data_IF_593664448874
#
_entry.id   IF_593664448874
#
_cell.length_a   1.000
_cell.length_b   1.000
_cell.length_c   1.000
_cell.angle_alpha   90.00
_cell.angle_beta   90.00
_cell.angle_gamma   90.00
#
_symmetry.space_group_name_H-M   'P 1'
#
loop_
_entity.id
_entity.type
_entity.pdbx_description
1 polymer ?
#
# COMPACT_ATOMS: atom_id res chain seq x y z
N UNK A 1 -10.74 -3.15 11.48
CA UNK A 1 -11.06 -1.90 10.17
C UNK A 1 -10.36 -1.89 9.34
N UNK A 2 -10.52 -1.88 7.90
CA UNK A 2 -10.35 -1.12 7.21
C UNK A 2 -10.29 0.33 6.31
N UNK A 3 -9.64 0.83 6.01
CA UNK A 3 -9.47 1.85 5.42
C UNK A 3 -8.06 2.40 4.63
N UNK A 4 -8.87 3.55 3.75
CA UNK A 4 -7.37 3.62 2.81
C UNK A 4 -5.91 4.56 3.63
N UNK A 5 -5.28 4.82 2.70
CA UNK A 5 -4.19 5.63 2.77
C UNK A 5 -3.47 5.80 1.45
N UNK A 6 -2.50 7.02 1.65
CA UNK A 6 -1.73 7.49 0.67
C UNK A 6 -1.19 6.37 0.16
N UNK A 7 -0.86 5.04 0.37
CA UNK A 7 -0.47 4.54 -0.17
C UNK A 7 -1.09 3.10 -0.63
N UNK A 8 -1.27 2.29 0.46
CA UNK A 8 -2.73 0.74 0.08
C UNK A 8 -3.63 1.52 0.80
N UNK A 9 -4.41 0.21 1.42
CA UNK A 9 -5.22 0.18 2.43
C UNK A 9 -5.31 -0.56 3.29
N UNK A 10 -5.13 -0.20 4.36
CA UNK A 10 -4.40 -1.07 5.62
C UNK A 10 -5.81 -1.36 6.40
N UNK A 11 -5.53 -2.89 6.99
CA UNK A 11 -6.49 -3.33 8.40
C UNK A 11 -5.65 -3.05 9.21
N UNK A 12 -6.56 -1.92 10.45
CA UNK A 12 -6.35 -1.59 11.54
C UNK A 12 -6.60 -1.88 12.58
N UNK A 13 -6.03 -1.79 13.91
CA UNK A 13 -6.82 -2.41 14.95
C UNK A 13 -5.77 -1.35 16.39
N UNK A 14 -6.75 -0.77 17.29
CA UNK A 14 -6.54 0.13 18.38
C UNK A 14 -5.22 -0.93 18.66
N UNK A 15 -4.05 0.52 19.08
CA UNK A 15 -2.86 0.44 18.65
C UNK A 15 -2.33 0.26 20.45
N UNK A 16 -3.77 0.40 21.77
CA UNK A 16 -3.34 0.25 22.85
C UNK A 16 -4.19 -1.37 23.36
N UNK A 17 -5.11 -1.37 22.88
CA UNK A 17 -5.75 -2.79 22.81
C UNK A 17 -5.34 -4.02 22.08
N UNK A 18 -4.60 -4.66 23.05
CA UNK A 18 -3.36 -5.93 22.90
C UNK A 18 -4.20 -7.34 22.21
N UNK A 19 -5.54 -7.37 22.85
CA UNK A 19 -6.54 -8.49 21.88
C UNK A 19 -6.65 -7.77 20.41
N UNK A 20 -6.78 -6.68 20.40
CA UNK A 20 -7.41 -6.01 18.86
C UNK A 20 -6.00 -6.45 18.00
N UNK A 21 -4.45 -5.91 18.60
CA UNK A 21 -3.24 -6.13 17.83
C UNK A 21 -3.12 -7.50 18.11
N UNK A 22 -3.21 -8.75 18.50
CA UNK A 22 -3.27 -9.47 18.63
C UNK A 22 -4.15 -9.92 17.37
N UNK A 23 -5.39 -10.08 17.13
CA UNK A 23 -6.01 -10.48 16.31
C UNK A 23 -6.14 -9.67 14.77
N UNK A 24 -5.22 -8.66 14.71
CA UNK A 24 -4.87 -7.90 13.48
C UNK A 24 -3.43 -9.23 13.15
N UNK A 25 -2.45 -9.42 13.80
CA UNK A 25 -0.82 -10.41 13.30
C UNK A 25 -1.61 -11.61 13.16
N UNK A 26 -2.64 -12.42 14.00
CA UNK A 26 -3.40 -13.42 13.68
C UNK A 26 -3.93 -13.76 12.28
N UNK A 27 -4.37 -12.38 11.81
CA UNK A 27 -5.49 -12.24 10.35
C UNK A 27 -3.93 -11.93 9.28
N UNK A 28 -2.99 -11.71 9.99
CA UNK A 28 -1.80 -11.19 8.88
C UNK A 28 -1.10 -12.69 8.43
N UNK A 29 -1.29 -13.42 9.35
CA UNK A 29 -0.42 -14.44 9.53
C UNK A 29 1.45 -13.88 9.98
N UNK A 30 1.21 -13.41 10.56
CA UNK A 30 2.30 -12.83 11.58
C UNK A 30 2.66 -13.12 12.97
N UNK A 31 3.78 -13.83 13.47
CA UNK A 31 4.28 -14.21 14.54
C UNK A 31 4.46 -12.95 15.15
N UNK A 32 4.42 -12.76 16.57
CA UNK A 32 4.87 -11.58 17.60
C UNK A 32 6.18 -10.56 17.62
N UNK A 33 7.14 -11.88 16.36
CA UNK A 33 8.58 -11.05 15.86
C UNK A 33 8.75 -10.25 14.91
N UNK A 34 7.30 -9.99 14.05
CA UNK A 34 7.21 -9.06 13.48
C UNK A 34 6.03 -7.51 13.42
N UNK A 35 6.50 -6.77 14.27
CA UNK A 35 5.32 -5.61 14.98
C UNK A 35 4.58 -4.73 14.49
N UNK A 36 3.66 -4.41 14.04
CA UNK A 36 2.99 -4.13 13.01
C UNK A 36 3.32 -2.25 13.46
N UNK A 37 3.59 -1.31 12.00
CA UNK A 37 3.32 -0.27 12.25
C UNK A 37 2.45 0.64 12.90
N UNK A 38 2.52 1.86 13.55
CA UNK A 38 1.33 2.34 14.23
C UNK A 38 1.10 3.81 13.28
N UNK A 39 0.05 3.90 12.67
CA UNK A 39 -0.21 5.18 12.00
C UNK A 39 -1.12 6.36 13.47
N UNK A 40 -0.35 7.93 13.45
CA UNK A 40 -1.06 8.63 14.23
C UNK A 40 -1.49 9.33 13.45
N UNK A 41 -2.45 10.14 13.30
CA UNK A 41 -3.10 11.20 13.05
C UNK A 41 -2.62 12.82 12.47
N UNK A 42 -1.25 13.35 13.29
CA UNK A 42 -0.75 14.39 13.26
C UNK A 42 0.88 14.39 13.47
N UNK A 43 1.72 14.65 13.60
CA UNK A 43 3.28 15.20 13.86
C UNK A 43 3.23 14.57 15.22
N UNK A 44 2.60 15.67 15.81
CA UNK A 44 2.59 15.71 17.24
C UNK A 44 2.63 14.87 18.06
N UNK A 45 1.42 13.94 17.62
CA UNK A 45 1.53 12.84 19.06
C UNK A 45 2.58 12.06 18.72
N UNK A 46 3.93 12.01 17.74
CA UNK A 46 4.98 11.15 18.05
C UNK A 46 5.81 11.85 19.07
N UNK A 47 5.88 12.97 19.97
CA UNK A 47 6.70 13.14 20.82
C UNK A 47 5.85 12.99 21.70
N UNK A 48 4.82 12.09 22.21
CA UNK A 48 3.56 11.45 23.07
C UNK A 48 4.76 9.92 23.16
N UNK A 49 4.83 8.97 21.69
CA UNK A 49 5.53 8.03 21.29
C UNK A 49 6.62 7.51 21.55
N UNK A 50 7.12 8.08 20.70
CA UNK A 50 8.73 7.77 20.70
C UNK A 50 9.72 9.08 21.92
N UNK A 51 10.80 8.40 21.87
CA UNK A 51 12.00 8.94 22.29
C UNK A 51 13.08 9.36 21.82
N UNK A 52 14.01 9.94 21.80
CA UNK A 52 15.44 10.00 21.34
C UNK A 52 15.56 10.17 19.96
N UNK A 53 14.66 10.62 19.56
CA UNK A 53 14.40 10.46 18.09
C UNK A 53 15.16 12.04 17.38
N UNK A 54 16.23 11.55 16.54
CA UNK A 54 17.31 12.10 16.53
C UNK A 54 17.36 13.25 15.10
N UNK A 55 18.12 14.45 15.07
CA UNK A 55 17.58 16.07 14.32
C UNK A 55 17.80 14.78 12.45
N UNK A 56 17.89 14.02 12.17
CA UNK A 56 17.80 13.22 10.89
C UNK A 56 16.77 12.72 10.41
N UNK A 57 15.97 12.13 11.50
CA UNK A 57 14.39 11.59 11.20
C UNK A 57 13.90 12.39 11.72
N UNK A 58 14.28 13.81 12.48
CA UNK A 58 12.73 15.21 12.31
C UNK A 58 12.74 15.95 11.09
N UNK A 59 14.10 16.19 10.17
CA UNK A 59 14.13 16.62 8.89
C UNK A 59 13.27 15.64 8.04
N UNK A 60 13.73 14.64 8.31
CA UNK A 60 12.74 13.44 7.20
C UNK A 60 10.91 13.49 7.57
N UNK A 61 10.75 13.23 8.71
CA UNK A 61 9.26 13.98 9.35
C UNK A 61 8.75 15.16 8.59
N UNK A 62 9.36 16.07 9.12
CA UNK A 62 9.27 17.57 8.37
C UNK A 62 8.95 17.82 7.12
N UNK A 63 9.39 16.86 6.10
CA UNK A 63 9.91 16.63 5.06
C UNK A 63 9.14 16.02 3.97
N UNK A 64 8.67 14.48 4.82
CA UNK A 64 7.43 13.57 4.46
C UNK A 64 6.66 13.27 4.78
N UNK A 65 6.38 14.16 5.91
CA UNK A 65 4.84 14.06 6.91
C UNK A 65 3.71 14.77 6.60
N UNK A 66 2.70 14.80 6.30
CA UNK A 66 1.83 13.49 6.06
C UNK A 66 2.42 13.00 4.71
N UNK A 67 2.35 11.60 5.12
CA UNK A 67 3.00 10.99 3.37
C UNK A 67 3.52 9.54 3.90
N UNK A 68 3.99 8.78 2.71
CA UNK A 68 4.63 7.58 2.41
C UNK A 68 6.04 7.31 3.34
N UNK A 69 6.04 7.78 4.19
CA UNK A 69 7.85 7.47 5.02
C UNK A 69 6.67 7.02 6.47
N UNK A 70 7.44 5.80 7.28
CA UNK A 70 7.35 5.46 8.31
C UNK A 70 8.66 5.39 9.33
N UNK A 71 8.84 5.76 9.82
CA UNK A 71 10.33 6.27 10.73
C UNK A 71 10.10 4.66 12.06
N UNK A 72 10.98 4.47 12.38
CA UNK A 72 11.49 3.53 13.62
C UNK A 72 11.89 3.99 14.54
N UNK A 73 11.61 4.30 15.68
CA UNK A 73 12.49 5.05 16.61
C UNK A 73 12.38 4.02 17.95
N UNK A 74 12.97 4.85 18.97
CA UNK A 74 12.76 3.88 20.09
C UNK A 74 11.21 4.78 20.86
N UNK A 75 10.51 3.31 21.26
CA UNK A 75 9.10 3.74 21.65
C UNK A 75 9.42 4.61 23.18
N UNK A 76 8.30 5.35 23.48
CA UNK A 76 8.67 5.82 24.98
C UNK A 76 8.20 4.61 25.92
N UNK A 77 8.89 4.63 27.40
CA UNK A 77 9.09 3.38 27.65
C UNK A 77 7.64 3.36 29.21
N UNK A 78 6.94 4.33 29.05
CA UNK A 78 5.33 4.65 30.05
C UNK A 78 4.63 3.66 29.00
N UNK A 79 4.56 3.81 27.67
CA UNK A 79 3.83 3.20 27.16
C UNK A 79 2.97 1.93 27.18
N UNK A 80 1.80 1.33 27.77
CA UNK A 80 1.41 0.50 27.36
C UNK A 80 0.71 -0.33 26.41
N UNK A 81 1.11 -0.25 24.87
CA UNK A 81 0.96 -0.75 23.57
C UNK A 81 1.67 -2.29 23.60
N UNK A 82 1.00 -2.87 23.47
CA UNK A 82 1.09 -4.49 23.23
C UNK A 82 1.42 -4.64 22.15
N UNK A 83 2.50 -4.56 21.30
CA UNK A 83 2.91 -4.20 19.53
C UNK A 83 3.24 -5.86 19.18
N UNK A 84 3.40 -6.19 19.89
CA UNK A 84 4.32 -7.29 19.65
C UNK A 84 5.93 -7.84 20.14
N UNK A 85 6.74 -8.50 19.63
CA UNK A 85 8.37 -8.23 20.43
C UNK A 85 9.04 -7.05 19.55
N UNK A 86 8.32 -6.06 20.34
CA UNK A 86 8.81 -4.57 19.30
C UNK A 86 10.64 -4.62 20.29
N UNK A 87 11.41 -4.83 21.14
CA UNK A 87 12.10 -4.22 21.51
C UNK A 87 12.78 -3.14 21.61
N UNK A 88 11.69 -2.97 22.06
CA UNK A 88 11.63 -0.98 22.93
C UNK A 88 11.68 -0.43 21.35
N UNK A 89 11.02 -0.52 20.65
CA UNK A 89 11.13 0.68 19.27
C UNK A 89 9.47 0.46 18.78
N UNK A 90 9.13 1.39 18.07
CA UNK A 90 7.81 1.50 17.36
C UNK A 90 8.44 2.30 16.04
N UNK A 91 7.62 2.17 15.51
CA UNK A 91 7.12 2.60 13.89
C UNK A 91 6.32 3.08 13.99
N UNK A 92 6.25 4.32 13.40
CA UNK A 92 5.34 5.36 13.17
C UNK A 92 4.92 5.97 11.85
N UNK A 93 3.56 6.47 11.54
CA UNK A 93 3.74 7.10 10.76
C UNK A 93 2.59 8.46 10.54
N UNK A 94 2.77 9.19 9.49
CA UNK A 94 1.23 10.15 9.40
C UNK A 94 0.87 9.81 8.26
N UNK A 95 -0.18 9.28 8.12
CA UNK A 95 -0.56 9.30 6.22
C UNK A 95 -1.37 10.40 5.37
N UNK A 96 -0.74 10.65 4.55
CA UNK A 96 -1.71 11.57 3.80
C UNK A 96 -2.80 11.44 3.10
N UNK A 97 -3.96 10.86 3.90
CA UNK A 97 -5.23 10.62 3.42
C UNK A 97 -6.16 11.33 4.33
N UNK A 98 -6.77 12.50 4.13
CA UNK A 98 -7.54 13.01 4.96
C UNK A 98 -8.65 12.60 5.59
N UNK A 99 -9.36 11.28 5.41
CA UNK A 99 -10.13 10.47 5.56
C UNK A 99 -9.23 9.54 7.18
N UNK A 100 -8.43 8.98 6.49
CA UNK A 100 -7.34 8.12 7.57
C UNK A 100 -6.68 9.39 8.45
N UNK A 101 -6.70 10.59 8.59
CA UNK A 101 -6.26 11.20 9.42
C UNK A 101 -7.15 11.89 10.23
N UNK A 102 -8.54 12.50 10.40
CA UNK A 102 -9.85 12.13 10.68
C UNK A 102 -10.01 10.91 11.15
N UNK A 103 -9.91 9.85 10.77
CA UNK A 103 -9.95 8.77 11.95
C UNK A 103 -9.25 8.82 12.98
N UNK A 104 -8.34 8.77 12.75
CA UNK A 104 -6.93 8.38 13.89
C UNK A 104 -7.24 9.74 14.80
N UNK A 105 -7.66 10.95 14.41
CA UNK A 105 -7.66 12.16 15.54
C UNK A 105 -8.87 11.83 16.41
N UNK A 106 -10.26 10.54 15.93
CA UNK A 106 -11.10 9.92 16.52
C UNK A 106 -10.69 9.21 17.36
N UNK A 107 -10.11 8.30 17.12
CA UNK A 107 -9.91 6.97 17.22
C UNK A 107 -8.54 6.87 18.51
N UNK A 108 -7.62 8.05 18.31
CA UNK A 108 -6.17 7.83 18.34
C UNK A 108 -4.85 6.83 17.38
N UNK A 109 -4.03 6.72 18.07
CA UNK A 109 -3.37 5.68 17.44
C UNK A 109 -3.68 4.34 17.03
N UNK A 110 -3.26 4.50 15.94
CA UNK A 110 -4.02 2.56 14.91
C UNK A 110 -2.95 1.79 14.62
N UNK A 111 -2.53 0.04 15.27
CA UNK A 111 -1.50 -0.46 14.68
C UNK A 111 -2.41 -0.89 13.11
N UNK A 112 -1.15 -1.18 12.23
CA UNK A 112 -1.67 -0.93 10.73
C UNK A 112 -1.00 -2.06 10.33
N UNK A 113 -1.19 -3.14 9.31
CA UNK A 113 -1.19 -4.13 8.17
C UNK A 113 -1.76 -3.37 6.95
N UNK A 114 -0.85 -3.84 5.80
CA UNK A 114 -1.59 -4.05 4.27
C UNK A 114 -2.88 -4.95 4.42
N UNK A 115 -3.35 -4.28 4.02
CA UNK A 115 -5.12 -5.20 4.11
C UNK A 115 -4.82 -6.04 2.47
N UNK A 116 -4.42 -7.32 2.75
CA UNK A 116 -4.49 -8.38 2.08
C UNK A 116 -4.25 -9.54 2.99
N UNK A 117 -4.45 -11.09 2.04
CA UNK A 117 -3.98 -12.04 2.96
C UNK A 117 -1.93 -12.08 2.71
N UNK A 118 -2.01 -12.86 3.82
CA UNK A 118 -0.39 -13.08 3.48
C UNK A 118 0.22 -13.19 2.29
N UNK A 119 0.85 -12.62 1.63
CA UNK A 119 1.70 -13.34 0.18
C UNK A 119 0.83 -12.79 -0.94
N UNK A 120 -0.09 -12.39 -0.97
CA UNK A 120 -1.03 -11.62 -1.67
C UNK A 120 -0.48 -10.13 -1.99
N UNK A 121 -1.14 -9.69 -2.99
CA UNK A 121 -0.87 -8.30 -3.48
C UNK A 121 -1.66 -7.39 -2.52
N UNK A 122 -1.39 -6.20 -2.07
CA UNK A 122 -2.09 -5.32 -1.19
C UNK A 122 -3.10 -4.95 -1.72
N UNK A 123 -4.12 -5.10 -1.32
CA UNK A 123 -5.25 -4.11 -1.74
C UNK A 123 -5.11 -2.57 -1.88
N UNK A 124 -5.41 -1.78 -3.25
CA UNK A 124 -5.62 -0.75 -3.96
C UNK A 124 -6.99 0.22 -4.23
N UNK A 125 -8.30 -1.07 -3.71
CA UNK A 125 -9.23 -0.75 -3.70
C UNK A 125 -10.29 -1.04 -2.51
N UNK A 126 -11.09 -0.96 -1.87
CA UNK A 126 -11.57 -1.54 -0.97
C UNK A 126 -12.53 -2.43 -1.11
N UNK A 127 -13.14 -2.81 -2.51
CA UNK A 127 -13.49 -4.23 -3.05
C UNK A 127 -12.61 -5.40 -3.08
N UNK A 128 -11.20 -5.33 -3.61
CA UNK A 128 -10.19 -5.90 -3.13
C UNK A 128 -9.97 -6.11 -2.08
N UNK A 129 -10.13 -5.44 -1.14
CA UNK A 129 -9.35 -5.56 0.34
C UNK A 129 -10.62 -6.65 0.63
N UNK A 130 -11.86 -6.23 0.56
CA UNK A 130 -12.90 -7.01 1.06
C UNK A 130 -13.02 -8.56 0.52
N UNK A 131 -12.62 -8.94 -0.54
CA UNK A 131 -12.96 -9.98 -1.12
C UNK A 131 -11.43 -10.33 -0.59
N UNK A 132 -10.29 -9.82 0.21
CA UNK A 132 -9.49 -10.57 0.49
C UNK A 132 -9.66 -10.73 1.79
N UNK A 133 -10.38 -10.42 2.64
CA UNK A 133 -10.80 -10.13 4.48
C UNK A 133 -11.81 -10.41 4.50
N UNK A 134 -12.67 -10.38 3.80
CA UNK A 134 -14.35 -10.28 4.04
C UNK A 134 -14.67 -10.06 5.73
N UNK A 135 -15.10 -11.10 6.11
CA UNK A 135 -15.50 -11.14 7.95
C UNK A 135 -14.82 -10.94 8.49
N UNK A 136 -13.78 -11.23 8.42
CA UNK A 136 -12.61 -11.46 9.30
C UNK A 136 -12.06 -9.65 9.71
N UNK A 137 -12.71 -8.83 9.17
CA UNK A 137 -12.66 -7.18 9.30
C UNK A 137 -14.22 -6.92 9.50
N UNK A 138 -14.73 -6.42 10.64
CA UNK A 138 -15.63 -5.57 10.97
C UNK A 138 -16.49 -4.41 9.92
N UNK A 139 -15.61 -3.83 9.79
CA UNK A 139 -15.95 -2.22 9.19
C UNK A 139 -14.89 -2.16 7.83
N UNK A 140 -15.51 -1.74 6.76
CA UNK A 140 -14.54 -1.63 5.62
C UNK A 140 -14.69 0.09 5.51
N UNK A 141 -13.75 0.95 5.13
CA UNK A 141 -14.68 2.05 4.85
C UNK A 141 -13.75 2.71 3.61
N UNK A 142 -14.67 2.81 2.47
CA UNK A 142 -14.49 3.29 1.17
C UNK A 142 -13.85 4.73 0.81
N UNK A 143 -12.53 5.00 0.74
CA UNK A 143 -12.44 6.50 -0.19
C UNK A 143 -11.76 6.35 -1.29
N UNK A 144 -12.19 5.60 -2.25
CA UNK A 144 -11.95 5.24 -3.13
C UNK A 144 -10.37 4.25 -3.79
N UNK A 145 -9.85 4.71 -4.82
CA UNK A 145 -8.85 3.87 -5.13
C UNK A 145 -7.83 4.61 -4.61
N UNK A 146 -6.36 3.86 -4.12
CA UNK A 146 -5.44 4.44 -3.83
C UNK A 146 -4.31 4.43 -5.41
N UNK A 147 -2.76 5.18 -5.24
CA UNK A 147 -2.25 5.56 -6.42
C UNK A 147 -1.27 4.28 -6.65
N UNK A 148 -1.54 2.97 -5.91
CA UNK A 148 -0.57 2.23 -6.11
C UNK A 148 -0.46 0.74 -5.51
N UNK A 149 -0.12 -0.43 -5.52
CA UNK A 149 0.52 -0.94 -4.75
C UNK A 149 1.70 -0.98 -4.20
N UNK A 150 2.24 0.32 -4.14
CA UNK A 150 3.84 0.28 -3.07
C UNK A 150 3.46 0.86 -2.38
N UNK A 151 4.03 0.46 -1.48
CA UNK A 151 3.80 0.74 0.30
C UNK A 151 4.67 1.76 0.67
N UNK A 152 5.25 2.41 2.10
CA UNK A 152 5.36 3.42 2.55
C UNK A 152 7.38 2.84 2.54
N UNK A 153 7.91 4.03 2.45
CA UNK A 153 9.47 3.60 2.89
C UNK A 153 9.70 3.67 4.19
N UNK A 154 10.72 2.68 4.89
CA UNK A 154 10.41 2.60 6.26
C UNK A 154 11.92 2.83 6.43
N UNK A 155 11.88 3.88 7.38
CA UNK A 155 13.54 4.05 8.12
C UNK A 155 13.71 3.99 9.49
N UNK A 156 15.16 3.18 9.75
CA UNK A 156 15.42 2.62 11.15
C UNK A 156 16.01 3.72 11.69
N UNK A 157 16.09 4.51 12.88
CA UNK A 157 16.49 5.05 13.60
C UNK A 157 17.46 4.59 15.10
N UNK A 158 16.74 3.19 14.92
CA UNK A 158 17.63 2.64 16.34
C UNK A 158 18.84 2.17 16.60
N UNK A 159 19.30 2.89 16.81
CA UNK A 159 21.46 3.13 16.58
C UNK A 159 21.34 3.25 15.44
N UNK A 160 20.98 3.88 15.03
CA UNK A 160 21.49 4.58 13.36
C UNK A 160 20.88 6.33 13.46
N UNK A 161 21.38 7.19 13.97
CA UNK A 161 21.33 8.44 13.72
C UNK A 161 20.86 8.85 12.58
N UNK A 162 22.10 8.80 11.60
CA UNK A 162 22.03 8.76 9.90
C UNK A 162 20.48 8.51 9.55
N UNK A 163 19.77 7.62 10.24
CA UNK A 163 18.86 6.76 9.43
C UNK A 163 19.23 5.33 8.57
N UNK A 164 18.86 4.74 8.60
CA UNK A 164 18.77 2.86 8.05
C UNK A 164 17.69 2.66 7.23
N UNK A 165 17.71 2.69 5.78
CA UNK A 165 16.19 2.39 5.39
C UNK A 165 16.12 0.62 5.40
N UNK A 166 15.37 0.25 5.96
CA UNK A 166 14.93 -1.07 6.04
C UNK A 166 13.76 -1.82 5.15
N UNK A 167 13.01 -0.89 4.33
CA UNK A 167 12.28 -1.24 3.60
C UNK A 167 12.11 -0.02 2.52
N UNK A 168 12.67 -0.34 1.55
CA UNK A 168 12.26 0.75 0.01
C UNK A 168 10.51 0.89 -0.27
N UNK A 169 10.32 1.78 -0.12
CA UNK A 169 8.97 2.14 -0.81
C UNK A 169 8.53 3.10 -1.73
N UNK A 170 7.70 3.97 -1.79
CA UNK A 170 7.17 5.36 -2.57
C UNK A 170 8.38 6.25 -2.66
N UNK A 171 9.04 6.35 -1.67
CA UNK A 171 10.02 7.84 -1.26
C UNK A 171 11.33 6.97 -1.94
N UNK A 172 12.02 6.90 -2.72
CA UNK A 172 13.38 6.39 -2.79
C UNK A 172 14.37 7.03 -2.13
N UNK A 173 15.49 6.25 -1.66
CA UNK A 173 16.57 6.34 -1.49
C UNK A 173 17.36 8.12 -1.59
N UNK A 174 16.93 8.32 -2.64
CA UNK A 174 17.91 9.01 -3.14
C UNK A 174 17.28 10.82 -2.86
N UNK A 175 15.62 10.54 -2.78
CA UNK A 175 14.66 11.61 -2.10
C UNK A 175 15.18 11.84 -0.74
N UNK A 176 15.47 10.77 -0.11
CA UNK A 176 16.07 10.08 1.39
C UNK A 176 17.03 11.32 1.49
N UNK A 177 17.87 11.50 0.79
CA UNK A 177 19.34 11.91 1.06
C UNK A 177 19.27 13.47 0.46
N UNK A 178 18.51 14.22 -0.48
CA UNK A 178 18.34 15.24 -0.89
C UNK A 178 17.70 15.85 0.65
N UNK A 179 17.18 15.46 1.50
CA UNK A 179 16.87 16.07 2.82
C UNK A 179 17.85 15.85 3.52
N UNK A 180 18.40 14.37 4.03
CA UNK A 180 19.62 13.88 4.94
C UNK A 180 20.35 13.02 4.21
N UNK A 181 21.12 13.66 3.43
CA UNK A 181 22.62 13.09 2.69
C UNK A 181 23.20 11.82 3.66
N UNK A 182 22.80 11.82 5.47
CA UNK A 182 23.73 10.39 5.80
C UNK A 182 22.52 9.28 6.01
N UNK A 183 21.47 9.40 4.91
CA UNK A 183 20.67 8.01 5.12
C UNK A 183 21.39 6.69 4.56
N UNK A 184 21.36 5.56 5.02
CA UNK A 184 22.31 4.51 4.64
C UNK A 184 20.83 3.75 4.03
N UNK A 185 21.52 2.67 2.75
CA UNK A 185 20.77 1.59 2.00
C UNK A 185 20.52 0.24 3.36
N UNK A 186 19.60 -0.10 2.93
CA UNK A 186 19.59 -1.96 3.34
C UNK A 186 20.89 -2.24 2.93
N UNK A 187 21.81 -3.59 3.61
CA UNK A 187 22.78 -4.01 2.93
C UNK A 187 21.98 -5.37 2.23
N UNK A 188 21.76 -5.24 0.88
CA UNK A 188 21.12 -6.35 0.74
C UNK A 188 20.50 -5.73 -1.00
N UNK A 189 20.63 -4.94 -1.40
CA UNK A 189 20.18 -4.72 -3.12
C UNK A 189 21.43 -4.00 -3.38
N UNK A 190 21.18 -4.63 -4.99
CA UNK A 190 22.08 -3.95 -5.75
C UNK A 190 21.12 -3.33 -6.77
N UNK A 191 20.81 -2.34 -7.23
CA UNK A 191 20.28 -1.62 -8.21
C UNK A 191 19.73 -2.61 -9.32
N UNK A 192 19.21 -3.83 -9.83
CA UNK A 192 18.91 -3.86 -11.29
C UNK A 192 18.46 -2.97 -12.31
N UNK A 193 19.40 -3.59 -13.62
CA UNK A 193 20.14 -1.71 -13.80
C UNK A 193 18.76 -1.64 -15.01
N UNK A 194 18.38 -0.04 -14.70
CA UNK A 194 16.77 0.31 -15.46
C UNK A 194 17.26 -0.02 -16.59
N UNK A 195 15.89 -0.23 -16.72
CA UNK A 195 15.73 -0.88 -18.51
C UNK A 195 15.79 0.92 -19.42
N UNK A 196 16.91 1.16 -19.88
CA UNK A 196 16.67 2.04 -20.97
C UNK A 196 15.61 2.25 -21.98
N UNK A 197 14.62 3.05 -21.40
CA UNK A 197 13.51 3.47 -22.72
C UNK A 197 14.22 3.59 -24.17
N UNK A 198 14.34 3.49 -25.05
CA UNK A 198 14.69 3.69 -26.14
C UNK A 198 14.15 4.90 -26.79
N UNK A 199 14.81 5.51 -27.09
CA UNK A 199 14.65 7.29 -27.66
C UNK A 199 13.29 7.09 -28.86
N UNK A 200 12.67 7.96 -28.75
CA UNK A 200 11.92 8.12 -30.24
C UNK A 200 12.80 8.19 -31.35
N UNK A 201 12.45 8.00 -33.00
CA UNK A 201 12.93 7.85 -34.34
C UNK A 201 12.02 8.77 -34.69
N UNK A 202 12.58 9.87 -34.91
CA UNK A 202 11.88 11.09 -35.66
C UNK A 202 12.37 10.66 -37.46
N UNK A 203 11.03 10.48 -37.50
CA UNK A 203 10.54 11.53 -39.24
C UNK A 203 11.33 10.57 -40.83
N UNK A 204 10.31 10.57 -41.34
CA UNK A 204 10.48 9.94 -42.77
C UNK A 204 10.91 10.70 -43.93
N UNK A 205 11.60 10.11 -44.86
CA UNK A 205 11.19 10.84 -46.44
C UNK A 205 10.41 10.03 -47.29
N UNK A 206 9.80 10.71 -48.09
CA UNK A 206 9.08 10.33 -48.94
C UNK A 206 9.94 9.47 -50.40
N UNK A 207 9.05 8.82 -51.38
CA UNK A 207 9.62 8.95 -52.73
C UNK A 207 9.89 7.85 -53.07
N UNK A 208 10.01 6.70 -54.40
CA UNK A 208 9.24 6.77 -55.53
C UNK A 208 8.77 5.33 -55.78
N UNK A 209 7.94 5.30 -57.09
CA UNK A 209 7.03 4.01 -57.34
C UNK A 209 7.66 3.05 -58.25
N UNK A 210 7.29 2.07 -58.19
CA UNK A 210 6.43 1.44 -59.50
C UNK A 210 5.58 0.43 -59.59
N UNK A 211 4.57 0.61 -60.23
CA UNK A 211 3.57 -0.43 -60.99
C UNK A 211 3.70 -1.90 -61.00
N UNK A 212 2.23 -2.33 -60.81
CA UNK A 212 1.30 -3.47 -61.99
C UNK A 212 1.95 -4.93 -60.58
N UNK A 213 0.60 -5.89 -60.99
CA UNK A 213 -0.37 -5.92 -61.73
C UNK A 213 -1.67 -7.14 -61.21
N UNK A 214 -2.46 -7.28 -61.59
CA UNK A 214 -3.35 -8.14 -61.38
C UNK A 214 -4.48 -8.41 -60.44
N UNK A 215 -5.80 -7.95 -60.81
CA UNK A 215 -6.84 -8.63 -61.90
C UNK A 215 -7.48 -10.04 -60.83
N UNK A 216 -8.79 -9.68 -60.51
CA UNK A 216 -9.57 -10.84 -59.35
C UNK A 216 -11.40 -10.22 -59.06
N UNK A 217 -11.79 -10.15 -60.15
CA UNK A 217 -13.16 -9.46 -60.41
C UNK A 217 -14.42 -10.61 -59.26
N UNK A 218 -15.63 -10.51 -59.33
CA UNK A 218 -16.75 -11.01 -58.91
C UNK A 218 -16.96 -11.72 -57.84
N UNK A 219 -17.84 -11.14 -56.43
CA UNK A 219 -19.48 -10.86 -56.80
C UNK A 219 -20.19 -12.30 -56.29
N UNK A 220 -20.69 -11.93 -55.40
CA UNK A 220 -22.67 -13.10 -54.96
C UNK A 220 -22.39 -13.30 -53.55
N UNK A 221 -23.73 -12.65 -53.19
CA UNK A 221 -24.99 -13.34 -52.36
C UNK A 221 -25.00 -13.62 -50.72
N UNK A 222 -25.40 -12.77 -50.54
CA UNK A 222 -26.36 -13.43 -48.88
C UNK A 222 -27.32 -14.62 -49.27
N UNK A 223 -28.55 -14.80 -48.50
CA UNK A 223 -28.81 -14.88 -47.65
C UNK A 223 -29.03 -15.80 -46.21
N UNK A 224 -29.49 -15.27 -45.07
CA UNK A 224 -31.05 -15.84 -44.22
C UNK A 224 -30.66 -17.43 -43.58
N UNK A 225 -30.42 -17.58 -42.65
CA UNK A 225 -31.05 -18.20 -41.62
C UNK A 225 -31.77 -18.55 -40.55
N UNK A 226 -33.05 -18.30 -39.82
CA UNK A 226 -33.80 -18.09 -38.78
C UNK A 226 -34.29 -19.24 -38.39
N UNK A 227 -34.54 -19.28 -37.13
CA UNK A 227 -35.54 -20.26 -36.04
C UNK A 227 -34.43 -21.07 -35.06
N UNK A 228 -35.55 -21.36 -34.21
CA UNK A 228 -36.87 -21.06 -32.83
C UNK A 228 -36.68 -21.07 -31.67
N UNK A 229 -37.22 -20.86 -30.49
CA UNK A 229 -37.41 -21.71 -29.08
C UNK A 229 -38.60 -22.36 -29.29
N UNK A 230 -38.91 -23.18 -28.50
CA UNK A 230 -39.66 -23.06 -27.20
C UNK A 230 -38.95 -24.27 -26.03
N UNK A 231 -39.11 -23.63 -24.83
CA UNK A 231 -40.31 -23.57 -23.87
C UNK A 231 -40.16 -24.56 -22.45
N UNK A 232 -40.23 -23.71 -21.40
CA UNK A 232 -40.50 -24.68 -20.36
C UNK A 232 -41.62 -25.85 -20.44
N UNK A 233 -41.98 -26.66 -19.17
CA UNK A 233 -42.57 -26.51 -18.11
C UNK A 233 -41.61 -26.93 -16.97
N UNK A 234 -42.14 -26.96 -15.23
CA UNK A 234 -42.95 -25.93 -14.20
C UNK A 234 -42.75 -26.14 -13.19
N UNK A 235 -42.90 -26.00 -11.93
CA UNK A 235 -43.47 -26.42 -10.40
C UNK A 235 -43.03 -27.09 -9.61
N UNK A 236 -42.87 -27.18 -8.24
CA UNK A 236 -43.25 -26.00 -7.51
C UNK A 236 -42.79 -26.71 -6.10
N UNK A 237 -43.23 -26.36 -5.13
CA UNK A 237 -42.56 -25.53 -3.65
C UNK A 237 -42.67 -27.27 -2.67
N UNK A 238 -42.16 -27.00 -1.97
CA UNK A 238 -42.89 -27.09 -0.29
C UNK A 238 -41.87 -26.59 1.00
N UNK A 239 -41.89 -26.02 2.01
CA UNK A 239 -42.41 -25.84 3.20
C UNK A 239 -40.74 -26.93 4.33
N UNK A 240 -40.52 -26.17 5.13
CA UNK A 240 -41.02 -26.56 6.60
C UNK A 240 -39.61 -25.24 7.21
#
# INVERSE_FOLDING_TARGET
>A
MVMPTDTVYGVCADAFDAYAVQRLLTAKHRGRDMPPPVLIGDEGVMAALAIDVPEAANQLVAAFWPGPLTIICRAQSSLRMDLGETNGTIALRVPDNELAREVLRRTGPLAVSSANVSGQSPATTVREAADQLGVDVALYLDGGPTPGPVPSTIVDFTGYPEGRVVRQGIISLDELRAVSAGVRSFAGETPAPAEETPAPAADAPAGEGTAQNGTGETDGTDPSGTTATPASPTEGPRTA
#
